data_IF_859129949268
#
_entry.id   IF_859129949268
#
_cell.length_a   1.000
_cell.length_b   1.000
_cell.length_c   1.000
_cell.angle_alpha   90.00
_cell.angle_beta   90.00
_cell.angle_gamma   90.00
#
_symmetry.space_group_name_H-M   'P 1'
#
loop_
_entity.id
_entity.type
_entity.pdbx_description
1 polymer ?
#
# COMPACT_ATOMS: atom_id res chain seq x y z
N UNK A 1 -15.28 -15.94 8.51
CA UNK A 1 -14.34 -14.36 8.87
C UNK A 1 -14.70 -13.27 9.31
N UNK A 2 -15.66 -13.42 9.80
CA UNK A 2 -16.76 -12.11 9.72
C UNK A 2 -16.59 -12.41 11.77
N UNK A 3 -16.80 -13.44 12.10
CA UNK A 3 -17.93 -13.52 13.66
C UNK A 3 -15.82 -13.55 14.09
N UNK A 4 -14.86 -13.63 13.97
CA UNK A 4 -13.71 -13.63 14.94
C UNK A 4 -13.30 -12.16 15.21
N UNK A 5 -13.78 -11.38 14.56
CA UNK A 5 -13.37 -9.92 15.29
C UNK A 5 -14.32 -9.21 15.97
N UNK A 6 -15.28 -9.92 15.76
CA UNK A 6 -16.48 -9.50 16.99
C UNK A 6 -16.29 -10.07 18.43
N UNK A 7 -15.63 -11.16 18.70
CA UNK A 7 -15.90 -11.99 19.93
C UNK A 7 -14.74 -11.51 20.91
N UNK A 8 -14.06 -10.77 20.61
CA UNK A 8 -12.37 -10.10 21.13
C UNK A 8 -12.97 -8.80 22.14
N UNK A 9 -14.37 -8.48 21.84
CA UNK A 9 -14.68 -7.13 22.37
C UNK A 9 -15.79 -7.31 23.60
N UNK A 10 -15.53 -8.31 23.93
CA UNK A 10 -16.48 -9.00 25.31
C UNK A 10 -15.35 -9.36 26.22
N UNK A 11 -15.14 -8.33 27.31
CA UNK A 11 -14.83 -8.83 28.45
C UNK A 11 -13.29 -8.18 28.77
N UNK A 12 -13.24 -6.71 29.89
CA UNK A 12 -12.91 -6.53 30.28
C UNK A 12 -13.31 -5.17 31.01
N UNK A 13 -14.33 -5.43 32.12
CA UNK A 13 -14.85 -4.29 33.27
C UNK A 13 -14.27 -4.35 34.17
N UNK A 14 -12.59 -4.14 34.60
CA UNK A 14 -12.05 -3.42 35.37
C UNK A 14 -12.82 -2.03 35.73
N UNK A 15 -13.35 -2.04 37.28
CA UNK A 15 -13.71 -0.46 37.60
C UNK A 15 -12.56 -0.21 38.46
N UNK A 16 -12.05 0.72 38.13
CA UNK A 16 -10.72 1.44 39.01
C UNK A 16 -11.72 1.60 40.50
N UNK A 17 -10.94 1.94 41.18
CA UNK A 17 -11.38 2.24 42.71
C UNK A 17 -11.69 3.19 43.02
N UNK A 18 -11.22 4.51 42.23
CA UNK A 18 -12.12 5.73 41.99
C UNK A 18 -13.09 6.46 41.47
N UNK A 19 -14.38 5.58 41.31
CA UNK A 19 -15.74 5.61 40.45
C UNK A 19 -15.20 6.58 39.04
N UNK A 20 -14.28 6.81 38.25
CA UNK A 20 -14.23 7.28 37.11
C UNK A 20 -14.84 6.73 35.92
N UNK A 21 -15.83 6.75 35.38
CA UNK A 21 -16.35 6.59 34.49
C UNK A 21 -15.82 6.76 33.38
N UNK A 22 -14.82 5.63 32.51
CA UNK A 22 -14.04 5.75 31.66
C UNK A 22 -14.96 5.76 30.12
N UNK A 23 -15.03 7.31 29.17
CA UNK A 23 -16.15 7.55 28.26
C UNK A 23 -15.78 6.38 27.53
N UNK A 24 -16.90 5.61 27.05
CA UNK A 24 -17.02 4.78 26.13
C UNK A 24 -16.78 5.37 24.88
N UNK A 25 -15.60 4.95 23.92
CA UNK A 25 -15.61 5.39 22.43
C UNK A 25 -16.87 5.16 21.75
N UNK A 26 -18.07 5.49 21.92
CA UNK A 26 -19.14 5.12 20.98
C UNK A 26 -18.91 5.63 19.83
N UNK A 27 -18.04 4.73 18.71
CA UNK A 27 -18.58 4.10 17.70
C UNK A 27 -19.24 3.54 17.44
N UNK A 28 -20.17 3.76 16.69
CA UNK A 28 -21.62 3.11 16.48
C UNK A 28 -21.27 2.06 15.36
N UNK A 29 -21.86 0.68 15.60
CA UNK A 29 -21.78 -0.52 14.80
C UNK A 29 -22.21 0.17 13.49
N UNK A 30 -22.93 1.17 12.96
CA UNK A 30 -23.57 1.49 11.80
C UNK A 30 -22.04 2.39 11.00
N UNK A 31 -20.98 2.49 12.00
CA UNK A 31 -19.41 3.16 11.61
C UNK A 31 -18.89 2.43 11.10
N UNK A 32 -18.61 0.93 11.76
CA UNK A 32 -18.06 0.18 11.79
C UNK A 32 -18.20 -0.73 10.35
N UNK A 33 -19.42 -1.31 10.44
CA UNK A 33 -19.91 -1.76 8.46
C UNK A 33 -19.62 -0.43 7.28
N UNK A 34 -19.76 0.84 7.32
CA UNK A 34 -19.73 2.03 6.55
C UNK A 34 -18.07 1.56 6.04
N UNK A 35 -17.31 1.99 7.32
CA UNK A 35 -15.62 1.88 6.85
C UNK A 35 -15.19 0.26 6.14
N UNK A 36 -15.97 -0.46 6.51
CA UNK A 36 -15.54 -2.22 6.03
C UNK A 36 -16.28 -2.33 4.28
N UNK A 37 -17.53 -1.10 3.88
CA UNK A 37 -17.96 -1.33 3.10
C UNK A 37 -17.21 -0.24 1.83
N UNK A 38 -16.51 0.80 2.45
CA UNK A 38 -16.00 1.31 1.80
C UNK A 38 -14.61 1.32 1.15
N UNK A 39 -13.63 0.39 2.40
CA UNK A 39 -12.73 -0.24 1.93
C UNK A 39 -12.74 -1.15 0.53
N UNK A 40 -14.00 -2.26 0.69
CA UNK A 40 -14.01 -3.31 0.05
C UNK A 40 -14.15 -2.47 -1.63
N UNK A 41 -15.27 -1.68 -1.71
CA UNK A 41 -15.06 -0.72 -3.22
C UNK A 41 -14.12 0.02 -3.27
N UNK A 42 -13.06 0.49 -2.61
CA UNK A 42 -12.06 0.93 -2.99
C UNK A 42 -11.01 0.28 -3.71
N UNK A 43 -10.69 -1.15 -3.18
CA UNK A 43 -10.04 -2.36 -3.26
C UNK A 43 -10.50 -2.56 -4.73
N UNK A 44 -11.66 -2.99 -4.87
CA UNK A 44 -12.20 -3.08 -6.39
C UNK A 44 -11.78 -1.87 -7.20
N UNK A 45 -11.98 -0.90 -6.88
CA UNK A 45 -11.07 -0.03 -8.15
C UNK A 45 -9.96 -0.50 -8.35
N UNK A 46 -9.20 -0.17 -7.03
CA UNK A 46 -7.37 -0.18 -7.03
C UNK A 46 -7.19 -1.71 -8.14
N UNK A 47 -8.40 -2.41 -8.16
CA UNK A 47 -7.70 -4.11 -8.97
C UNK A 47 -7.87 -3.53 -10.29
N UNK A 48 -8.99 -2.46 -11.02
CA UNK A 48 -8.79 -2.25 -12.35
C UNK A 48 -7.74 -1.13 -12.78
N UNK A 49 -7.34 -0.44 -12.04
CA UNK A 49 -6.31 0.86 -12.03
C UNK A 49 -4.80 0.21 -11.86
N UNK A 50 -4.90 -0.53 -10.95
CA UNK A 50 -3.25 -1.47 -10.76
C UNK A 50 -3.20 -2.47 -11.15
N UNK A 51 -1.64 -3.15 -11.87
CA UNK A 51 -1.29 -4.26 -12.00
C UNK A 51 -1.61 -5.26 -10.62
N UNK A 52 -2.12 -6.39 -10.83
CA UNK A 52 -2.23 -7.38 -9.73
C UNK A 52 -1.44 -7.62 -9.29
N UNK A 53 -0.11 -7.85 -9.59
CA UNK A 53 1.45 -8.06 -9.07
C UNK A 53 1.89 -7.01 -8.15
N UNK A 54 1.07 -5.98 -8.25
CA UNK A 54 1.54 -4.77 -7.07
C UNK A 54 0.73 -4.87 -5.98
N UNK A 55 -0.30 -4.96 -6.05
CA UNK A 55 -1.80 -5.54 -5.27
C UNK A 55 -1.76 -6.90 -3.99
N UNK A 56 -0.96 -7.31 -5.13
CA UNK A 56 -0.40 -9.17 -4.10
C UNK A 56 0.68 -8.96 -3.12
N UNK A 57 1.22 -7.60 -3.66
CA UNK A 57 2.07 -7.48 -2.42
C UNK A 57 2.23 -6.20 -1.49
N UNK A 58 1.36 -4.97 -2.52
CA UNK A 58 1.68 -3.90 -1.50
C UNK A 58 0.06 -3.60 -1.05
N UNK A 59 -0.05 -3.03 0.07
CA UNK A 59 -1.49 -2.61 0.05
C UNK A 59 -1.34 -0.66 -0.18
N UNK A 60 -2.77 -0.27 -0.50
CA UNK A 60 -2.34 1.16 -0.67
C UNK A 60 -2.88 1.91 1.13
N UNK A 61 -2.13 2.79 1.15
CA UNK A 61 -2.00 3.77 2.72
C UNK A 61 -2.87 5.01 2.13
N UNK A 62 -2.23 5.59 1.11
CA UNK A 62 -3.06 6.77 1.08
C UNK A 62 -2.65 7.39 -0.43
N UNK A 63 -4.12 8.44 -0.83
CA UNK A 63 -3.78 8.95 -2.29
C UNK A 63 -3.90 10.52 -2.27
N UNK A 64 -2.83 11.06 -2.95
CA UNK A 64 -2.92 12.33 -3.04
C UNK A 64 -3.21 12.45 -4.17
N UNK A 65 -4.05 13.87 -4.58
CA UNK A 65 -4.22 14.25 -6.13
C UNK A 65 -3.54 15.77 -5.72
N UNK A 66 -2.97 16.31 -6.66
CA UNK A 66 -2.63 17.49 -7.04
C UNK A 66 -3.13 18.29 -8.17
N UNK A 67 -4.16 19.07 -7.93
CA UNK A 67 -5.14 19.87 -9.11
C UNK A 67 -4.46 20.81 -9.19
N UNK A 68 -3.64 21.80 -9.03
CA UNK A 68 -2.98 22.78 -8.91
C UNK A 68 -2.65 24.08 -9.94
N UNK A 69 -1.90 22.39 -11.00
CA UNK A 69 -1.68 22.70 -11.89
C UNK A 69 -2.53 22.22 -13.18
N UNK A 70 -3.48 22.86 -14.21
CA UNK A 70 -4.27 22.01 -14.83
C UNK A 70 -3.46 21.51 -16.24
N UNK A 71 -1.91 22.03 -16.34
CA UNK A 71 -1.22 21.21 -17.06
C UNK A 71 -0.33 20.30 -16.94
N UNK A 72 -0.26 19.99 -15.35
CA UNK A 72 0.53 18.99 -14.80
C UNK A 72 -0.62 17.93 -13.80
N UNK A 73 -1.76 18.18 -14.14
CA UNK A 73 -2.23 17.09 -12.90
C UNK A 73 -1.69 15.82 -12.34
N UNK A 74 -1.48 15.30 -11.38
CA UNK A 74 -0.75 14.22 -11.26
C UNK A 74 -1.34 13.50 -9.45
N UNK A 75 -1.49 12.26 -9.87
CA UNK A 75 -2.13 11.38 -8.69
C UNK A 75 -0.99 10.68 -7.96
N UNK A 76 -0.68 10.74 -6.60
CA UNK A 76 0.39 9.59 -5.75
C UNK A 76 -0.50 8.90 -5.33
N UNK A 77 -0.13 7.56 -5.40
CA UNK A 77 -0.79 6.57 -4.84
C UNK A 77 0.65 6.16 -3.43
N UNK A 78 0.47 6.08 -2.56
CA UNK A 78 1.22 5.21 -1.30
C UNK A 78 1.22 3.82 -1.36
N UNK A 79 2.44 3.27 -1.56
CA UNK A 79 2.10 1.34 -1.09
C UNK A 79 2.57 1.13 -0.32
N UNK A 80 2.69 0.64 0.46
CA UNK A 80 3.65 -0.32 1.80
C UNK A 80 3.00 -1.86 1.25
N UNK A 81 4.16 -2.62 1.39
CA UNK A 81 4.88 -3.69 1.06
C UNK A 81 4.10 -4.27 2.69
N UNK A 82 3.07 -5.55 2.03
CA UNK A 82 2.63 -6.33 2.79
C UNK A 82 3.65 -7.40 3.95
N UNK A 83 3.09 -7.78 4.90
CA UNK A 83 3.43 -8.35 5.96
C UNK A 83 3.61 -10.08 5.33
N UNK A 84 5.27 -10.53 4.95
CA UNK A 84 5.39 -11.50 4.39
C UNK A 84 4.98 -12.98 5.24
N UNK A 85 4.05 -13.75 5.30
CA UNK A 85 3.80 -14.77 6.22
C UNK A 85 4.70 -15.31 6.46
N UNK A 86 5.01 -16.25 5.46
CA UNK A 86 6.39 -16.93 5.93
C UNK A 86 7.38 -16.48 7.00
N UNK A 87 8.03 -14.79 6.82
CA UNK A 87 8.33 -14.46 7.63
C UNK A 87 8.23 -14.59 8.94
N UNK A 88 6.57 -13.85 8.95
CA UNK A 88 6.35 -13.17 10.34
C UNK A 88 6.34 -15.38 10.97
N UNK A 89 5.68 -15.82 10.43
CA UNK A 89 5.74 -17.19 11.14
C UNK A 89 6.34 -17.80 11.12
N UNK A 90 7.85 -17.63 11.11
CA UNK A 90 9.23 -18.07 11.45
C UNK A 90 9.78 -16.94 12.85
N UNK A 91 10.07 -17.86 13.08
CA UNK A 91 11.08 -17.33 14.41
C UNK A 91 12.36 -16.92 13.85
N UNK A 92 12.70 -17.38 12.65
CA UNK A 92 14.29 -16.68 12.63
C UNK A 92 14.26 -14.95 12.10
N UNK A 93 13.41 -14.46 11.60
CA UNK A 93 13.05 -13.33 11.22
C UNK A 93 12.28 -12.14 12.03
N UNK A 94 12.82 -11.43 11.71
CA UNK A 94 12.59 -9.71 12.63
C UNK A 94 12.51 -8.44 11.45
N UNK A 95 11.32 -7.92 11.37
CA UNK A 95 10.85 -6.64 10.79
C UNK A 95 11.41 -5.40 11.47
N UNK A 96 12.03 -5.15 10.56
CA UNK A 96 13.08 -3.76 10.74
C UNK A 96 11.98 -2.41 10.43
N UNK A 97 11.03 -2.41 9.87
CA UNK A 97 10.08 -1.49 9.12
C UNK A 97 10.23 -1.57 8.01
N UNK A 98 10.24 -0.09 7.37
CA UNK A 98 9.82 0.10 6.20
C UNK A 98 11.48 1.08 5.51
N UNK A 99 11.74 0.94 4.46
CA UNK A 99 12.44 1.58 3.62
C UNK A 99 12.11 2.61 3.10
N UNK A 100 12.91 3.59 2.47
CA UNK A 100 12.50 5.13 1.86
C UNK A 100 11.55 4.81 1.09
N UNK A 101 10.93 5.20 0.43
CA UNK A 101 9.72 5.28 -0.73
C UNK A 101 10.53 5.89 -2.06
N UNK A 102 10.28 4.69 -2.88
CA UNK A 102 11.10 4.36 -4.53
C UNK A 102 9.48 4.80 -5.15
N UNK A 103 9.58 6.15 -5.76
CA UNK A 103 8.83 6.57 -6.95
C UNK A 103 9.03 5.40 -8.13
N UNK A 104 7.91 5.13 -8.37
CA UNK A 104 7.72 4.21 -9.86
C UNK A 104 6.41 5.44 -10.67
N UNK A 105 6.90 5.45 -12.06
CA UNK A 105 5.78 5.93 -12.40
C UNK A 105 5.15 5.34 -13.21
N UNK A 106 3.38 4.99 -13.68
CA UNK A 106 2.80 4.30 -14.07
C UNK A 106 1.81 5.14 -15.09
N UNK A 107 0.79 3.96 -15.82
CA UNK A 107 -0.48 4.37 -17.01
C UNK A 107 -1.12 5.61 -16.01
N UNK A 108 -0.89 7.11 -17.00
CA UNK A 108 -2.21 7.97 -16.62
C UNK A 108 -3.52 7.79 -16.32
N UNK A 109 -3.80 8.04 -15.38
CA UNK A 109 -5.31 8.06 -15.56
C UNK A 109 -6.00 9.11 -15.53
N UNK A 110 -6.94 8.81 -16.85
CA UNK A 110 -6.95 10.26 -17.56
C UNK A 110 -6.06 11.05 -18.02
N UNK A 111 -6.50 12.40 -17.73
CA UNK A 111 -5.49 13.13 -17.39
C UNK A 111 -4.43 13.55 -16.24
N UNK A 112 -4.29 12.88 -15.21
CA UNK A 112 -4.06 12.87 -13.75
C UNK A 112 -2.28 12.01 -14.53
N UNK A 113 -0.92 11.93 -14.21
CA UNK A 113 -0.14 11.49 -14.23
C UNK A 113 0.09 10.93 -13.01
N UNK A 114 0.18 9.61 -13.01
CA UNK A 114 0.25 8.69 -11.77
C UNK A 114 1.47 8.31 -11.61
N UNK A 115 2.02 8.45 -9.92
CA UNK A 115 2.99 8.25 -9.56
C UNK A 115 3.07 7.22 -8.34
N UNK A 116 3.73 5.56 -8.48
CA UNK A 116 3.82 4.99 -6.88
C UNK A 116 4.72 5.31 -6.24
N UNK A 117 4.00 5.55 -4.95
CA UNK A 117 5.62 5.32 -3.95
C UNK A 117 5.43 4.40 -3.01
N UNK A 118 5.96 3.48 -3.35
CA UNK A 118 6.33 2.20 -3.22
C UNK A 118 7.43 2.35 -1.34
N UNK A 119 6.73 1.85 -0.38
CA UNK A 119 7.88 1.48 0.26
C UNK A 119 8.33 0.19 1.05
N UNK A 120 9.51 0.04 0.85
CA UNK A 120 9.79 -1.88 0.79
C UNK A 120 10.34 -2.00 2.11
N UNK A 121 9.41 -3.27 2.59
CA UNK A 121 9.93 -3.86 3.77
C UNK A 121 10.79 -4.37 4.32
N UNK A 122 11.53 -4.02 5.17
CA UNK A 122 13.31 -4.47 5.62
C UNK A 122 12.66 -5.68 6.56
N UNK A 123 13.99 -6.62 6.23
CA UNK A 123 14.12 -7.56 7.35
C UNK A 123 15.30 -8.33 8.20
N UNK A 124 15.39 -8.95 9.13
CA UNK A 124 16.54 -8.89 9.51
C UNK A 124 16.84 -11.01 9.99
N UNK A 125 17.43 -11.49 9.75
CA UNK A 125 17.64 -13.03 9.99
C UNK A 125 18.27 -12.65 11.60
N UNK A 126 17.67 -13.45 12.57
CA UNK A 126 17.64 -13.01 13.75
C UNK A 126 19.77 -13.74 13.97
N UNK A 127 19.97 -15.05 13.49
CA UNK A 127 20.64 -15.87 13.47
C UNK A 127 22.08 -15.29 13.07
N UNK A 128 21.94 -14.28 12.16
CA UNK A 128 23.07 -14.01 11.41
C UNK A 128 23.11 -12.03 11.69
N UNK A 129 22.35 -11.70 12.33
CA UNK A 129 22.07 -10.66 12.22
C UNK A 129 22.08 -9.44 10.98
N UNK A 130 21.73 -10.22 9.97
CA UNK A 130 21.84 -9.48 8.10
C UNK A 130 20.70 -9.29 8.31
N UNK A 131 20.45 -7.57 7.68
CA UNK A 131 19.02 -7.38 7.13
C UNK A 131 18.94 -7.52 5.79
N UNK A 132 18.07 -7.55 5.12
CA UNK A 132 17.44 -7.67 3.88
C UNK A 132 16.52 -6.96 3.31
N UNK A 133 16.36 -6.61 1.89
CA UNK A 133 15.13 -6.74 1.69
C UNK A 133 14.42 -7.39 0.44
N UNK A 134 13.60 -8.39 0.54
CA UNK A 134 12.84 -9.02 -0.22
C UNK A 134 13.05 -8.87 -2.11
N UNK A 135 13.60 -9.51 -2.59
CA UNK A 135 13.24 -9.28 -4.30
C UNK A 135 12.40 -9.00 -5.22
N UNK A 136 11.42 -7.99 -5.21
CA UNK A 136 10.32 -7.58 -5.64
C UNK A 136 10.76 -7.15 -6.93
N UNK A 137 10.62 -7.79 -8.38
CA UNK A 137 10.42 -6.68 -9.40
C UNK A 137 9.45 -6.06 -9.82
N UNK A 138 9.42 -4.53 -9.20
CA UNK A 138 7.88 -3.92 -9.96
C UNK A 138 8.41 -3.04 -10.77
N UNK A 139 9.73 -2.54 -11.37
CA UNK A 139 9.72 -1.83 -12.51
C UNK A 139 11.00 -2.61 -13.39
N UNK A 140 10.24 -2.08 -14.50
CA UNK A 140 11.12 -3.12 -15.80
C UNK A 140 12.90 -2.34 -15.20
N UNK A 141 13.82 -3.00 -16.08
CA UNK A 141 15.35 -2.87 -15.86
C UNK A 141 16.12 -1.47 -16.58
N UNK A 142 16.68 -1.13 -15.27
CA UNK A 142 16.74 0.60 -15.61
C UNK A 142 15.60 1.80 -15.82
N UNK A 143 14.60 1.41 -15.58
CA UNK A 143 13.61 3.03 -15.73
C UNK A 143 13.35 2.52 -14.72
N UNK A 144 12.15 3.70 -14.39
CA UNK A 144 12.05 4.23 -13.09
C UNK A 144 9.87 4.09 -13.59
N UNK A 145 9.64 3.13 -14.70
CA UNK A 145 8.50 2.76 -15.14
C UNK A 145 7.95 1.18 -14.49
N UNK A 146 6.76 1.35 -14.19
CA UNK A 146 6.01 -0.22 -13.93
C UNK A 146 6.05 -1.05 -14.93
N UNK A 147 6.09 -2.30 -15.10
CA UNK A 147 6.70 -3.25 -16.29
C UNK A 147 6.07 -3.14 -17.10
N UNK A 148 4.57 -3.07 -17.23
CA UNK A 148 3.27 -3.04 -18.33
C UNK A 148 3.27 -1.62 -18.56
N UNK A 149 3.52 -0.21 -18.47
CA UNK A 149 3.61 0.94 -18.95
C UNK A 149 4.92 0.71 -19.56
N UNK A 150 5.78 0.35 -19.03
CA UNK A 150 7.06 0.49 -20.01
C UNK A 150 6.98 -0.93 -21.50
N UNK A 151 6.41 -1.69 -20.90
CA UNK A 151 6.08 -2.77 -22.35
C UNK A 151 5.25 -1.75 -23.45
N UNK A 152 4.55 -1.54 -23.03
CA UNK A 152 3.43 -0.38 -23.64
C UNK A 152 4.18 0.93 -24.52
N UNK A 153 5.20 1.68 -23.92
CA UNK A 153 5.91 2.46 -24.09
C UNK A 153 6.82 1.91 -25.50
N UNK A 154 7.31 0.98 -25.23
CA UNK A 154 8.06 0.16 -26.03
C UNK A 154 7.47 -0.48 -27.17
N UNK A 155 6.18 -0.67 -26.94
CA UNK A 155 4.89 -1.56 -28.30
C UNK A 155 5.25 -0.17 -29.29
N UNK A 156 4.97 0.57 -28.47
CA UNK A 156 3.97 2.15 -29.32
C UNK A 156 5.18 3.03 -30.11
N UNK A 157 6.03 3.26 -28.90
CA UNK A 157 7.55 4.36 -29.92
C UNK A 157 8.46 3.37 -29.87
N UNK A 158 8.71 2.38 -29.73
CA UNK A 158 9.98 1.44 -30.42
C UNK A 158 11.17 1.63 -29.25
N UNK A 159 11.07 2.49 -28.10
CA UNK A 159 11.47 2.68 -26.67
C UNK A 159 10.94 3.39 -25.70
N UNK A 160 11.44 3.40 -24.72
CA UNK A 160 11.08 4.23 -23.23
C UNK A 160 11.24 5.57 -23.83
N UNK A 161 10.67 6.40 -23.64
CA UNK A 161 11.51 8.30 -23.89
C UNK A 161 11.21 8.65 -22.90
N UNK A 162 12.89 9.28 -22.37
CA UNK A 162 13.33 10.47 -21.53
C UNK A 162 12.88 11.07 -21.40
N UNK A 163 12.06 11.95 -21.81
CA UNK A 163 10.91 13.26 -22.03
C UNK A 163 9.67 12.64 -22.20
N UNK A 164 8.82 12.03 -21.66
CA UNK A 164 7.42 11.99 -21.72
C UNK A 164 7.18 13.15 -20.80
N UNK A 165 5.65 13.71 -21.47
CA UNK A 165 5.27 15.44 -20.82
C UNK A 165 4.21 14.88 -20.00
N UNK A 166 4.62 13.48 -19.11
CA UNK A 166 4.26 13.28 -17.84
C UNK A 166 5.76 12.66 -17.21
N UNK A 167 6.64 12.60 -17.51
CA UNK A 167 7.86 12.15 -16.67
C UNK A 167 8.27 12.87 -15.59
#
# INVERSE_FOLDING_TARGET
ALDIYCSNLQTNGQTDKNGSVAKRCGKSIQSCIFASMETTMLEQLARIVLPSEILERFEIVQIETDEQDIDSMSMTIHLDERMNAEYQASEGYESLGFMEAVSVTDFPIRDHKVVLKLRRRRWKKKQTGVSFVEKISVTEKGTRYSKEFAAFLKETYGDIPSDLPYA
#
